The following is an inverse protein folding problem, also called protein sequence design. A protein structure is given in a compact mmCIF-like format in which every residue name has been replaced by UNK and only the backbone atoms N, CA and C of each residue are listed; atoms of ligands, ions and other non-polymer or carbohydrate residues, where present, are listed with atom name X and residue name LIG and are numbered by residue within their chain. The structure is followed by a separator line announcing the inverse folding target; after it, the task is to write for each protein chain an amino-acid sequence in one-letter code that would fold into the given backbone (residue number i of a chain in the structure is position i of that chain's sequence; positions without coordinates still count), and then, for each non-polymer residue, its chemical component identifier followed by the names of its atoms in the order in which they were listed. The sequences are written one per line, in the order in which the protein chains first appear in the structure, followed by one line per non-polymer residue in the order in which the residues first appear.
data_IF_782872967969
#
_entry.id   IF_782872967969
#
_cell.length_a   1.000
_cell.length_b   1.000
_cell.length_c   1.000
_cell.angle_alpha   90.00
_cell.angle_beta   90.00
_cell.angle_gamma   90.00
#
_symmetry.space_group_name_H-M   'P 1'
#
loop_
_entity.id
_entity.type
_entity.pdbx_description
1 polymer ?
#
# COMPACT_ATOMS: atom_id res chain seq x y z
N UNK A 1 -7.96 13.94 -24.51
CA UNK A 1 -8.56 14.55 -23.12
C UNK A 1 -7.35 14.51 -22.34
N UNK A 2 -6.76 15.38 -21.36
CA UNK A 2 -5.80 16.47 -20.97
C UNK A 2 -6.73 15.47 -19.38
N UNK A 3 -5.81 14.36 -18.81
CA UNK A 3 -6.15 14.01 -17.77
C UNK A 3 -5.95 14.79 -16.60
N UNK A 4 -7.47 15.70 -16.01
CA UNK A 4 -7.81 16.39 -15.36
C UNK A 4 -6.76 16.28 -13.76
N UNK A 5 -6.31 15.04 -13.12
CA UNK A 5 -5.32 14.97 -12.29
C UNK A 5 -4.26 15.47 -11.93
N UNK A 6 -3.58 16.03 -12.74
CA UNK A 6 -2.53 16.66 -12.87
C UNK A 6 -2.65 18.39 -12.87
N UNK A 7 -2.15 19.05 -11.33
CA UNK A 7 -2.13 20.24 -11.78
C UNK A 7 -1.24 20.88 -12.90
N UNK A 8 -1.77 21.70 -13.67
CA UNK A 8 -0.89 22.48 -14.74
C UNK A 8 0.56 23.00 -14.24
N UNK A 9 1.49 22.79 -14.00
CA UNK A 9 2.93 23.26 -14.01
C UNK A 9 2.54 25.06 -13.73
N UNK A 10 1.82 25.18 -14.21
CA UNK A 10 1.07 27.23 -14.44
C UNK A 10 0.58 27.33 -13.39
N UNK A 11 0.25 27.60 -12.29
CA UNK A 11 0.27 27.88 -10.94
C UNK A 11 -0.84 28.65 -11.64
N UNK A 12 -2.08 28.10 -10.92
CA UNK A 12 -3.25 28.77 -10.75
C UNK A 12 -3.95 29.82 -10.10
N UNK A 13 -4.20 30.94 -10.50
CA UNK A 13 -4.44 31.91 -9.75
C UNK A 13 -5.71 31.67 -9.27
N UNK A 14 -5.66 31.82 -7.48
CA UNK A 14 -6.99 31.53 -6.49
C UNK A 14 -7.78 33.05 -6.12
N UNK A 15 -6.84 33.93 -6.01
CA UNK A 15 -7.25 35.32 -5.19
C UNK A 15 -8.56 35.49 -5.73
N UNK A 16 -9.40 35.48 -5.38
CA UNK A 16 -10.85 36.59 -5.19
C UNK A 16 -11.48 35.79 -6.22
N UNK A 17 -11.33 34.31 -6.36
CA UNK A 17 -11.72 33.17 -7.02
C UNK A 17 -13.32 32.19 -6.17
N UNK A 18 -14.39 32.47 -6.94
CA UNK A 18 -15.15 31.30 -6.08
C UNK A 18 -14.62 29.82 -6.71
N UNK A 19 -14.32 29.09 -5.75
CA UNK A 19 -13.91 27.52 -5.74
C UNK A 19 -14.84 26.30 -5.20
N UNK A 20 -15.04 25.35 -6.27
CA UNK A 20 -15.93 24.65 -5.78
C UNK A 20 -14.47 23.26 -5.52
N UNK A 21 -14.60 22.38 -4.30
CA UNK A 21 -14.11 21.52 -4.16
C UNK A 21 -15.11 20.38 -4.17
N UNK A 22 -15.02 18.90 -4.73
CA UNK A 22 -15.13 17.89 -5.01
C UNK A 22 -15.11 17.00 -4.12
N UNK A 23 -15.27 16.32 -2.76
CA UNK A 23 -14.65 15.06 -2.15
C UNK A 23 -13.82 16.13 -1.28
N UNK A 24 -13.93 15.66 0.31
CA UNK A 24 -13.13 15.44 0.90
C UNK A 24 -12.34 14.50 1.88
N UNK A 25 -11.40 13.68 1.13
CA UNK A 25 -10.80 12.76 1.08
C UNK A 25 -9.35 13.63 1.06
N UNK A 26 -8.64 12.74 1.64
CA UNK A 26 -7.21 13.69 2.43
C UNK A 26 -6.33 14.70 1.66
N UNK A 27 -6.18 14.71 0.04
CA UNK A 27 -6.12 15.59 -0.89
C UNK A 27 -7.18 17.01 -0.46
N UNK A 28 -8.56 16.72 -0.54
CA UNK A 28 -9.17 17.58 -0.53
C UNK A 28 -9.22 18.11 0.63
N UNK A 29 -8.89 17.37 1.89
CA UNK A 29 -9.10 18.15 3.37
C UNK A 29 -7.64 19.09 3.40
N UNK A 30 -6.66 18.93 3.03
CA UNK A 30 -5.21 19.48 2.69
C UNK A 30 -5.34 21.01 1.86
N UNK A 31 -6.18 20.74 0.89
CA UNK A 31 -6.63 21.32 -0.12
C UNK A 31 -7.46 23.10 0.51
N UNK A 32 -8.47 22.71 0.90
CA UNK A 32 -9.53 22.87 1.34
C UNK A 32 -9.20 24.83 2.58
N UNK A 33 -8.19 24.25 3.90
CA UNK A 33 -7.68 25.36 5.00
C UNK A 33 -6.50 25.83 3.77
N UNK A 34 -5.72 25.70 3.29
CA UNK A 34 -5.00 26.23 2.67
C UNK A 34 -5.21 27.36 1.19
N UNK A 35 -6.20 26.86 0.49
CA UNK A 35 -7.07 27.87 0.10
C UNK A 35 -8.40 28.96 0.46
N UNK A 36 -8.98 28.54 1.54
CA UNK A 36 -9.72 29.30 2.17
C UNK A 36 -9.21 30.42 2.54
N UNK A 37 -8.09 30.94 3.17
CA UNK A 37 -6.98 31.95 3.67
C UNK A 37 -6.97 32.87 1.67
N UNK A 38 -7.18 32.70 0.82
CA UNK A 38 -6.76 33.25 -0.21
C UNK A 38 -8.00 33.35 -1.44
N UNK A 39 -8.82 32.23 -1.71
CA UNK A 39 -10.16 32.34 -2.39
C UNK A 39 -11.41 33.10 -1.76
N UNK A 40 -12.24 33.88 -2.52
CA UNK A 40 -13.24 34.59 -2.37
C UNK A 40 -14.09 33.74 -1.42
N UNK A 41 -15.06 32.76 -2.00
CA UNK A 41 -15.92 31.55 -1.11
C UNK A 41 -14.98 30.25 -1.74
N UNK A 42 -15.44 29.21 -1.21
CA UNK A 42 -15.44 27.83 -1.25
C UNK A 42 -16.41 27.17 -0.75
N UNK A 43 -16.98 26.41 -1.66
CA UNK A 43 -18.37 25.55 -1.26
C UNK A 43 -17.34 24.09 -1.78
N UNK A 44 -17.60 23.30 -0.41
CA UNK A 44 -17.39 21.82 -0.60
C UNK A 44 -18.51 20.57 -0.92
N UNK A 45 -18.12 19.99 -1.25
CA UNK A 45 -19.19 18.50 -1.38
C UNK A 45 -18.65 17.47 -1.40
N UNK A 46 -19.10 16.78 -0.37
CA UNK A 46 -18.38 15.33 0.43
C UNK A 46 -19.08 14.64 -0.42
N UNK A 47 -18.73 13.50 -0.94
CA UNK A 47 -19.22 12.22 -0.98
C UNK A 47 -20.24 11.18 0.01
N UNK A 48 -19.08 11.51 1.09
CA UNK A 48 -19.18 10.78 2.59
C UNK A 48 -18.49 11.76 3.57
N UNK A 49 -18.95 11.68 4.84
CA UNK A 49 -18.24 12.35 6.05
C UNK A 49 -17.00 11.44 6.66
N UNK A 50 -16.04 11.89 6.75
CA UNK A 50 -14.62 11.73 7.28
C UNK A 50 -14.45 11.69 8.51
N UNK A 51 -13.78 11.44 9.47
CA UNK A 51 -13.36 11.46 10.94
C UNK A 51 -12.32 11.93 10.86
N UNK A 52 -12.04 13.41 11.30
CA UNK A 52 -11.28 14.40 11.82
C UNK A 52 -10.63 13.42 12.88
N UNK A 53 -9.24 13.06 12.49
CA UNK A 53 -8.57 12.96 14.10
C UNK A 53 -6.96 13.88 14.61
N UNK A 54 -7.22 15.15 14.93
CA UNK A 54 -6.04 15.89 15.28
C UNK A 54 -5.04 15.68 15.72
N UNK A 55 -5.03 14.36 16.36
CA UNK A 55 -3.73 14.02 17.57
C UNK A 55 -3.24 13.22 17.65
N UNK A 56 -3.57 12.00 16.93
CA UNK A 56 -2.94 10.59 16.97
C UNK A 56 -2.28 10.27 16.01
N UNK A 57 -2.27 10.86 14.69
CA UNK A 57 -1.91 11.14 13.43
C UNK A 57 -0.33 10.81 13.66
N UNK A 58 0.36 11.74 14.33
CA UNK A 58 1.71 11.77 14.48
C UNK A 58 2.29 10.89 15.16
N UNK A 59 1.49 10.34 16.36
CA UNK A 59 2.20 8.88 17.12
C UNK A 59 1.80 7.57 16.03
N UNK A 60 0.65 7.58 15.33
CA UNK A 60 0.82 6.48 14.14
C UNK A 60 1.25 6.24 13.17
N UNK A 61 2.40 7.95 12.86
CA UNK A 61 3.00 8.01 11.98
C UNK A 61 4.64 7.15 12.18
N UNK A 62 4.44 7.67 13.88
CA UNK A 62 5.68 7.51 14.58
C UNK A 62 6.11 5.66 14.44
N UNK A 63 4.89 5.19 14.64
CA UNK A 63 4.40 4.28 15.30
C UNK A 63 4.74 3.29 14.16
N UNK A 64 3.95 3.62 12.73
CA UNK A 64 4.32 3.27 11.53
C UNK A 64 6.07 3.25 10.92
N UNK A 65 6.37 4.40 10.81
CA UNK A 65 7.92 4.28 10.33
C UNK A 65 8.38 3.72 11.36
N UNK A 66 8.67 3.58 12.56
CA UNK A 66 8.96 2.16 13.43
C UNK A 66 8.82 0.89 13.26
N UNK A 67 7.66 0.55 13.03
CA UNK A 67 7.55 -0.58 12.47
C UNK A 67 8.33 -0.95 11.14
N UNK A 68 8.20 0.08 10.06
CA UNK A 68 8.95 -0.06 8.83
C UNK A 68 10.06 -0.13 8.68
N UNK A 69 10.61 1.03 9.55
CA UNK A 69 12.10 1.22 9.42
C UNK A 69 12.95 -0.18 9.94
N UNK A 70 12.18 -0.96 11.18
CA UNK A 70 12.78 -1.86 12.20
C UNK A 70 12.84 -3.25 10.62
N UNK A 71 11.56 -3.31 9.87
CA UNK A 71 11.86 -3.97 8.70
C UNK A 71 12.54 -3.99 7.67
N UNK A 72 13.39 -2.63 7.44
CA UNK A 72 14.37 -2.46 6.78
C UNK A 72 15.68 -2.75 6.86
N UNK A 73 15.69 -3.33 8.38
CA UNK A 73 17.37 -3.95 9.01
C UNK A 73 16.72 -5.55 8.49
N UNK A 74 15.68 -6.18 7.89
CA UNK A 74 16.00 -7.60 7.23
C UNK A 74 16.75 -7.40 5.58
N UNK A 75 16.54 -6.13 5.01
CA UNK A 75 16.59 -5.73 3.24
C UNK A 75 18.60 -5.67 3.68
N UNK A 76 19.35 -5.26 5.09
CA UNK A 76 20.72 -4.91 4.75
C UNK A 76 21.34 -6.86 4.73
N UNK A 77 22.40 -6.80 3.73
CA UNK A 77 23.22 -7.82 3.45
C UNK A 77 24.42 -7.54 4.71
N UNK A 78 23.96 -7.87 5.77
CA UNK A 78 24.35 -8.32 6.91
C UNK A 78 24.11 -9.05 7.93
N UNK A 79 25.06 -10.22 8.46
CA UNK A 79 24.83 -11.80 9.45
C UNK A 79 23.54 -11.28 10.08
N UNK A 80 23.30 -10.19 10.60
CA UNK A 80 22.09 -9.97 11.42
C UNK A 80 20.64 -9.82 11.00
N UNK A 81 20.91 -9.42 9.45
CA UNK A 81 20.12 -8.99 8.19
C UNK A 81 19.97 -10.35 7.73
N UNK A 82 20.49 -11.22 7.42
CA UNK A 82 20.51 -12.77 6.97
C UNK A 82 19.61 -13.75 7.96
N UNK A 83 20.22 -13.39 9.42
CA UNK A 83 19.70 -14.23 10.35
C UNK A 83 18.00 -13.71 10.45
N UNK A 84 17.49 -12.49 10.86
CA UNK A 84 16.28 -12.06 10.29
C UNK A 84 15.45 -12.69 9.20
N UNK A 85 15.73 -12.66 7.95
CA UNK A 85 15.48 -13.19 6.83
C UNK A 85 15.11 -14.57 7.02
N UNK A 86 15.67 -15.33 7.05
CA UNK A 86 16.03 -16.79 7.78
C UNK A 86 14.88 -16.84 8.64
N UNK A 87 14.18 -16.42 9.73
CA UNK A 87 13.01 -15.92 10.84
C UNK A 87 11.89 -16.07 10.12
N UNK A 88 12.26 -15.19 8.85
CA UNK A 88 10.45 -15.07 8.21
C UNK A 88 10.31 -16.65 7.61
N UNK A 89 8.92 -17.71 8.57
CA UNK A 89 8.64 -18.80 7.91
C UNK A 89 7.98 -19.08 6.26
N UNK A 90 8.43 -17.96 5.65
CA UNK A 90 7.89 -18.59 4.16
C UNK A 90 7.47 -19.49 3.53
N UNK A 91 8.57 -20.57 3.98
CA UNK A 91 8.25 -21.99 3.84
C UNK A 91 7.50 -22.98 3.80
N UNK A 92 6.89 -22.00 5.24
CA UNK A 92 6.08 -22.77 5.78
C UNK A 92 4.76 -22.92 5.05
N UNK A 93 4.18 -22.53 4.14
CA UNK A 93 3.16 -22.85 3.43
C UNK A 93 3.40 -23.65 2.34
N UNK A 94 4.16 -23.49 1.60
CA UNK A 94 4.54 -24.51 0.48
C UNK A 94 4.13 -25.87 1.02
N UNK A 95 4.83 -26.87 2.15
CA UNK A 95 4.44 -27.95 2.88
C UNK A 95 3.30 -28.03 2.98
N UNK A 96 2.03 -27.45 3.22
CA UNK A 96 0.78 -27.44 3.36
C UNK A 96 0.07 -27.86 1.96
N UNK A 97 0.95 -27.51 0.52
CA UNK A 97 0.18 -27.51 -0.87
C UNK A 97 0.04 -29.41 -0.93
N UNK A 98 -0.91 -29.81 -1.01
CA UNK A 98 -0.82 -31.04 -1.17
C UNK A 98 -0.17 -31.79 -2.50
N UNK A 99 0.67 -30.90 -3.18
CA UNK A 99 0.91 -31.78 -4.58
C UNK A 99 2.83 -31.51 -4.27
N UNK A 100 3.25 -32.67 -3.87
CA UNK A 100 4.30 -33.38 -3.50
C UNK A 100 5.14 -32.97 -4.45
N UNK A 101 4.78 -33.48 -6.06
CA UNK A 101 5.99 -33.28 -6.84
C UNK A 101 6.33 -32.29 -7.59
N UNK A 102 5.57 -30.90 -7.07
CA UNK A 102 6.03 -29.34 -7.84
C UNK A 102 6.59 -28.42 -6.49
N UNK A 103 6.76 -29.23 -5.64
CA UNK A 103 7.53 -28.39 -4.33
C UNK A 103 9.19 -27.88 -4.74
N UNK A 104 9.50 -28.70 -5.59
CA UNK A 104 11.18 -27.85 -5.92
C UNK A 104 10.61 -27.12 -7.00
N UNK A 105 10.05 -27.36 -7.61
CA UNK A 105 9.61 -26.17 -8.65
C UNK A 105 9.40 -24.53 -8.08
N UNK A 106 8.34 -25.11 -6.96
CA UNK A 106 7.49 -24.12 -6.14
C UNK A 106 8.33 -23.09 -4.77
N UNK A 107 9.58 -24.21 -4.83
CA UNK A 107 10.83 -23.52 -3.64
C UNK A 107 11.59 -22.44 -4.01
N UNK A 108 11.38 -21.04 -4.35
CA UNK A 108 12.33 -20.11 -4.52
C UNK A 108 14.00 -20.51 -4.25
N UNK A 109 14.92 -20.73 -5.01
CA UNK A 109 16.24 -20.45 -4.98
C UNK A 109 17.23 -19.35 -4.79
N UNK A 110 16.61 -18.65 -4.56
CA UNK A 110 16.81 -17.03 -3.63
C UNK A 110 16.33 -16.67 -2.58
N UNK A 111 16.77 -15.60 -1.65
CA UNK A 111 16.72 -15.48 -0.48
C UNK A 111 15.25 -14.73 -0.26
N UNK A 112 14.75 -14.77 0.56
CA UNK A 112 13.62 -14.12 1.09
C UNK A 112 13.84 -12.51 1.22
N UNK A 113 13.18 -11.73 0.56
CA UNK A 113 13.72 -10.48 0.00
C UNK A 113 14.13 -9.92 -1.17
N UNK A 114 14.89 -10.64 -1.57
CA UNK A 114 15.47 -10.48 -2.88
C UNK A 114 14.47 -10.61 -3.78
N UNK A 115 13.30 -10.65 -4.12
CA UNK A 115 12.48 -10.58 -5.31
C UNK A 115 11.19 -9.97 -4.01
N UNK A 116 10.08 -9.20 -4.54
CA UNK A 116 8.86 -8.96 -3.98
C UNK A 116 8.12 -10.14 -3.49
N UNK A 117 7.47 -10.39 -2.23
CA UNK A 117 6.50 -11.25 -1.89
C UNK A 117 5.53 -11.02 -2.63
N UNK A 118 4.64 -11.82 -3.08
CA UNK A 118 3.67 -12.05 -3.50
C UNK A 118 2.25 -12.27 -2.27
N UNK A 119 1.22 -11.76 -1.92
CA UNK A 119 0.74 -11.93 -1.02
C UNK A 119 -0.77 -13.00 -1.97
N UNK A 120 -0.90 -14.09 -1.64
CA UNK A 120 -2.28 -14.99 -2.85
C UNK A 120 -2.84 -15.57 -1.27
N UNK A 121 -4.43 -14.83 -1.34
CA UNK A 121 -5.22 -15.25 -0.62
C UNK A 121 -5.32 -16.98 -0.70
N UNK A 122 -5.20 -17.33 -1.97
CA UNK A 122 -5.12 -18.96 -1.66
C UNK A 122 -5.41 -19.54 -3.32
N UNK A 123 -5.15 -18.75 -4.06
CA UNK A 123 -5.59 -18.70 -5.24
C UNK A 123 -4.71 -19.79 -6.36
N UNK A 124 -3.90 -20.03 -5.87
CA UNK A 124 -2.93 -20.50 -6.16
C UNK A 124 -3.09 -22.35 -6.09
N UNK A 125 -3.80 -22.44 -4.93
CA UNK A 125 -3.97 -23.43 -4.23
C UNK A 125 -5.30 -24.12 -4.26
N UNK A 126 -6.29 -23.36 -4.80
CA UNK A 126 -7.88 -23.40 -5.33
C UNK A 126 -7.43 -24.08 -6.93
N UNK A 127 -6.88 -23.62 -7.46
CA UNK A 127 -6.59 -23.85 -8.82
C UNK A 127 -5.54 -25.06 -9.05
N UNK A 128 -4.86 -25.34 -8.44
CA UNK A 128 -4.47 -26.61 -8.25
C UNK A 128 -5.22 -27.98 -8.00
N UNK A 129 -6.33 -27.60 -7.46
CA UNK A 129 -7.36 -28.53 -6.70
C UNK A 129 -8.10 -28.90 -7.86
N UNK A 130 -8.43 -27.89 -8.84
CA UNK A 130 -9.45 -27.60 -10.34
C UNK A 130 -8.22 -28.48 -11.02
N UNK A 131 -7.45 -28.39 -11.33
CA UNK A 131 -6.69 -28.88 -12.64
C UNK A 131 -6.10 -30.34 -12.15
N UNK A 132 -6.12 -30.78 -11.14
CA UNK A 132 -6.41 -32.43 -10.20
C UNK A 132 -7.88 -33.06 -10.97
N UNK A 133 -8.82 -32.35 -10.95
CA UNK A 133 -10.10 -32.72 -11.05
C UNK A 133 -10.14 -33.06 -12.86
N UNK A 134 -9.70 -32.32 -13.88
CA UNK A 134 -10.10 -32.00 -15.14
C UNK A 134 -9.56 -32.75 -15.58
N UNK A 135 -8.23 -33.94 -15.50
CA UNK A 135 -7.24 -34.91 -16.35
C UNK A 135 -7.86 -36.20 -15.32
N UNK A 136 -9.18 -36.63 -14.82
CA UNK A 136 -9.63 -38.05 -14.81
C UNK A 136 -10.96 -38.21 -15.45
#
# INVERSE_FOLDING_TARGET
MSSSSRPKADTVPIKGKNIVILGNSCSGMQLVPAQALIAQNIIQFPHSLQFYFPYGHLAVHWLLFSVIERSFGQLYTTLSGDQRCKKQKVVSGVEKTPLREYWELLKPSYKVGCKRQVYDPGCILEDSHSLHSTNT
#
